data_IF_818571086782
#
_entry.id   IF_818571086782
#
_cell.length_a   1.000
_cell.length_b   1.000
_cell.length_c   1.000
_cell.angle_alpha   90.00
_cell.angle_beta   90.00
_cell.angle_gamma   90.00
#
_symmetry.space_group_name_H-M   'P 1'
#
loop_
_entity.id
_entity.type
_entity.pdbx_description
1 polymer ?
#
# COMPACT_ATOMS: atom_id res chain seq x y z
N UNK A 1 -14.65 3.13 5.63
CA UNK A 1 -13.41 2.29 7.06
C UNK A 1 -13.96 0.91 7.42
N UNK A 2 -14.64 0.31 6.51
CA UNK A 2 -15.04 -0.75 6.14
C UNK A 2 -14.24 -1.92 5.88
N UNK A 3 -13.57 -1.49 4.80
CA UNK A 3 -12.82 -2.35 4.21
C UNK A 3 -11.56 -2.25 5.09
N UNK A 4 -11.08 -1.43 5.88
CA UNK A 4 -10.12 -1.65 6.53
C UNK A 4 -9.78 -2.49 7.81
N UNK A 5 -10.76 -2.59 8.49
CA UNK A 5 -11.36 -3.53 9.33
C UNK A 5 -11.35 -5.00 8.87
N UNK A 6 -12.13 -4.81 7.80
CA UNK A 6 -12.77 -6.48 7.22
C UNK A 6 -11.00 -6.70 6.77
N UNK A 7 -9.83 -5.77 6.29
CA UNK A 7 -8.83 -6.26 5.39
C UNK A 7 -7.93 -6.90 6.53
N UNK A 8 -8.19 -5.87 7.53
CA UNK A 8 -7.53 -6.73 9.11
C UNK A 8 -7.48 -7.99 9.50
N UNK A 9 -8.72 -8.13 9.71
CA UNK A 9 -9.48 -9.51 9.90
C UNK A 9 -9.28 -10.39 8.98
N UNK A 10 -9.42 -10.01 8.11
CA UNK A 10 -9.20 -10.94 6.94
C UNK A 10 -7.82 -11.97 7.01
N UNK A 11 -6.84 -10.63 6.95
CA UNK A 11 -5.13 -10.94 6.53
C UNK A 11 -4.90 -11.98 8.27
N UNK A 12 -5.69 -11.64 9.64
CA UNK A 12 -5.35 -12.38 10.77
C UNK A 12 -5.98 -13.90 10.48
N UNK A 13 -6.62 -13.61 10.07
CA UNK A 13 -7.38 -14.99 9.77
C UNK A 13 -7.00 -15.64 9.00
N UNK A 14 -6.75 -15.72 7.97
CA UNK A 14 -5.73 -16.13 6.80
C UNK A 14 -4.56 -16.50 7.30
N UNK A 15 -3.58 -15.82 8.61
CA UNK A 15 -2.49 -15.77 9.07
C UNK A 15 -2.69 -17.42 9.79
N UNK A 16 -3.66 -17.35 10.75
CA UNK A 16 -4.12 -18.34 11.54
C UNK A 16 -4.32 -19.66 10.66
N UNK A 17 -5.29 -19.78 9.69
CA UNK A 17 -5.39 -20.78 9.05
C UNK A 17 -4.35 -21.48 7.90
N UNK A 18 -3.56 -20.67 7.70
CA UNK A 18 -2.34 -21.09 6.98
C UNK A 18 -1.25 -21.28 7.38
N UNK A 19 -1.04 -20.97 9.24
CA UNK A 19 -0.30 -21.09 9.98
C UNK A 19 0.68 -20.46 9.87
N UNK A 20 0.47 -19.78 9.34
CA UNK A 20 1.84 -18.57 8.77
C UNK A 20 2.91 -17.66 9.65
N UNK A 21 4.19 -18.44 9.58
CA UNK A 21 6.03 -18.28 10.70
C UNK A 21 5.69 -16.59 11.12
N UNK A 22 5.40 -15.84 11.86
CA UNK A 22 5.76 -14.84 12.39
C UNK A 22 7.24 -14.43 12.64
N UNK A 23 7.81 -13.58 12.04
CA UNK A 23 8.66 -12.80 12.38
C UNK A 23 9.03 -12.81 13.89
N UNK A 24 10.23 -12.69 14.41
CA UNK A 24 10.94 -12.09 15.70
C UNK A 24 10.33 -10.83 15.84
N UNK A 25 10.08 -10.75 17.22
CA UNK A 25 9.85 -9.11 17.37
C UNK A 25 10.62 -8.55 17.23
N UNK A 26 10.55 -7.24 16.40
CA UNK A 26 12.16 -5.85 16.09
C UNK A 26 12.19 -5.51 18.06
N UNK A 27 13.47 -5.58 17.97
CA UNK A 27 13.37 -4.66 19.62
C UNK A 27 14.57 -3.67 19.38
N UNK A 28 13.90 -2.95 20.03
CA UNK A 28 14.83 -1.06 19.74
C UNK A 28 14.25 -0.16 18.99
N UNK A 29 14.68 1.10 18.45
CA UNK A 29 14.24 2.16 18.06
C UNK A 29 14.39 1.65 16.36
N UNK A 30 13.24 1.71 15.52
CA UNK A 30 13.30 1.38 14.60
C UNK A 30 13.31 2.36 13.52
N UNK A 31 13.32 3.79 13.91
CA UNK A 31 14.24 4.56 12.89
C UNK A 31 15.43 4.48 12.68
N UNK A 32 15.98 4.24 14.13
CA UNK A 32 17.87 4.18 13.47
C UNK A 32 17.94 2.97 13.11
N UNK A 33 16.95 1.70 12.85
CA UNK A 33 17.19 0.79 11.92
C UNK A 33 17.60 0.87 10.36
N UNK A 34 18.51 0.45 9.65
CA UNK A 34 19.02 0.68 8.70
C UNK A 34 18.39 -0.61 7.41
N UNK A 35 17.84 -1.46 8.04
CA UNK A 35 17.33 -2.77 7.03
C UNK A 35 15.86 -3.40 8.12
N UNK A 36 14.90 -2.80 7.89
CA UNK A 36 13.81 -3.31 8.38
C UNK A 36 13.00 -3.14 7.03
N UNK A 37 12.13 -4.13 6.74
CA UNK A 37 11.12 -4.31 5.78
C UNK A 37 10.35 -3.43 5.43
N UNK A 38 10.40 -2.61 4.42
CA UNK A 38 9.55 -1.19 4.22
C UNK A 38 8.11 -1.99 3.36
N UNK A 39 7.27 -1.04 3.48
CA UNK A 39 5.77 -1.27 3.13
C UNK A 39 6.02 -0.39 1.95
N UNK A 40 5.17 -0.50 0.94
CA UNK A 40 4.56 0.68 -0.23
C UNK A 40 4.58 2.12 0.45
N UNK A 41 5.55 2.96 0.21
CA UNK A 41 5.28 4.36 0.61
C UNK A 41 4.66 5.24 -0.42
N UNK A 42 3.86 4.89 -1.92
CA UNK A 42 3.35 5.46 -2.34
C UNK A 42 2.01 4.93 -2.93
N UNK A 43 1.01 5.53 -3.33
CA UNK A 43 0.24 4.60 -3.56
C UNK A 43 0.38 4.10 -4.92
N UNK A 44 0.83 4.64 -5.76
CA UNK A 44 1.15 3.72 -6.84
C UNK A 44 2.14 2.18 -6.46
N UNK A 45 2.66 2.53 -5.52
CA UNK A 45 3.43 0.72 -5.09
C UNK A 45 2.32 0.43 -4.21
N UNK A 46 1.64 0.56 -3.41
CA UNK A 46 0.39 0.41 -2.43
C UNK A 46 -0.43 -0.59 -3.82
N UNK A 47 -0.68 0.08 -4.89
CA UNK A 47 -2.19 -0.62 -5.71
C UNK A 47 -1.67 -1.71 -6.49
N UNK A 48 0.06 -1.69 -6.65
CA UNK A 48 0.53 -2.97 -7.22
C UNK A 48 0.53 -3.63 -6.47
N UNK A 49 0.93 -3.58 -5.26
CA UNK A 49 1.35 -4.58 -4.02
C UNK A 49 -0.56 -5.71 -3.91
N UNK A 50 -1.63 -4.53 -4.04
CA UNK A 50 -2.91 -4.87 -3.70
C UNK A 50 -3.26 -5.88 -4.94
N UNK A 51 -3.30 -5.08 -6.30
CA UNK A 51 -3.36 -6.02 -7.57
C UNK A 51 -2.57 -7.43 -7.83
N UNK A 52 -1.37 -7.53 -6.80
CA UNK A 52 -1.09 -8.94 -7.00
C UNK A 52 -1.43 -9.82 -5.69
N UNK A 53 -1.92 -9.01 -5.00
CA UNK A 53 -2.38 -10.26 -3.58
C UNK A 53 -3.68 -11.08 -3.98
N UNK A 54 -3.26 -12.06 -4.07
CA UNK A 54 -4.27 -13.78 -3.89
C UNK A 54 -5.15 -13.57 -3.11
N UNK A 55 -4.37 -13.30 -1.60
CA UNK A 55 -4.87 -13.50 -0.16
C UNK A 55 -6.17 -12.38 0.07
N UNK A 56 -6.06 -11.57 -0.76
CA UNK A 56 -6.92 -9.99 -0.38
C UNK A 56 -8.16 -10.86 -1.60
N UNK A 57 -7.56 -11.16 -2.79
CA UNK A 57 -8.24 -11.10 -4.06
C UNK A 57 -9.38 -12.54 -3.71
N UNK A 58 -9.17 -13.72 -2.80
CA UNK A 58 -10.16 -14.74 -2.05
C UNK A 58 -10.88 -14.05 -0.88
N UNK A 59 -10.37 -13.21 -0.58
CA UNK A 59 -10.80 -12.92 1.12
C UNK A 59 -12.18 -11.63 0.53
N UNK A 60 -12.17 -10.92 -0.48
CA UNK A 60 -13.19 -9.96 -0.89
C UNK A 60 -13.70 -10.24 -2.37
N UNK A 61 -12.85 -11.11 -3.07
CA UNK A 61 -13.50 -11.45 -4.68
C UNK A 61 -12.31 -10.27 -5.50
N UNK A 62 -11.94 -10.98 -6.54
CA UNK A 62 -11.91 -10.68 -7.59
C UNK A 62 -12.08 -9.06 -8.18
N UNK A 63 -13.45 -9.17 -8.49
CA UNK A 63 -13.87 -8.11 -8.91
C UNK A 63 -13.91 -6.51 -7.95
N UNK A 64 -14.10 -7.01 -6.72
CA UNK A 64 -13.74 -6.36 -5.94
C UNK A 64 -12.71 -5.56 -5.67
N UNK A 65 -11.57 -6.40 -5.37
CA UNK A 65 -10.00 -5.76 -5.81
C UNK A 65 -9.55 -5.26 -7.04
N UNK A 66 -10.54 -5.93 -7.67
CA UNK A 66 -10.07 -5.45 -9.61
C UNK A 66 -10.67 -3.41 -9.24
N UNK A 67 -11.62 -3.64 -8.89
CA UNK A 67 -12.49 -1.93 -9.07
C UNK A 67 -11.94 -1.23 -8.26
N UNK A 68 -11.11 -1.60 -6.88
CA UNK A 68 -10.51 -0.39 -5.77
C UNK A 68 -8.80 -0.30 -6.67
N UNK A 69 -7.97 -1.04 -7.08
CA UNK A 69 -6.91 -0.97 -8.23
C UNK A 69 -6.92 -0.21 -9.88
N UNK A 70 -8.59 -0.43 -10.34
CA UNK A 70 -8.53 0.78 -11.07
C UNK A 70 -9.01 2.17 -10.42
N UNK A 71 -9.54 2.70 -9.77
CA UNK A 71 -9.70 3.96 -9.06
C UNK A 71 -8.49 4.22 -8.37
N UNK A 72 -7.87 3.35 -7.47
CA UNK A 72 -6.30 3.65 -7.61
C UNK A 72 -5.54 4.35 -8.44
N UNK A 73 -5.28 3.52 -9.48
CA UNK A 73 -4.37 3.85 -10.65
C UNK A 73 -4.90 5.33 -11.39
N UNK A 74 -6.22 5.14 -11.69
CA UNK A 74 -6.98 6.45 -12.15
C UNK A 74 -6.55 7.76 -11.15
N UNK A 75 -6.48 7.79 -9.80
CA UNK A 75 -5.83 8.58 -8.83
C UNK A 75 -4.86 8.92 -8.75
N UNK A 76 -4.04 8.20 -8.89
CA UNK A 76 -2.32 8.18 -9.19
C UNK A 76 -1.88 8.96 -10.65
N UNK A 77 -2.74 8.52 -11.29
CA UNK A 77 -2.92 8.96 -13.01
C UNK A 77 -3.19 10.86 -13.10
N UNK A 78 -4.45 11.03 -11.92
CA UNK A 78 -4.37 12.33 -12.06
C UNK A 78 -3.54 13.36 -11.18
N UNK A 79 -3.06 12.41 -10.15
CA UNK A 79 -2.23 13.19 -9.23
C UNK A 79 -0.61 13.44 -10.40
N UNK A 80 0.09 12.46 -11.02
CA UNK A 80 0.95 12.91 -12.13
C UNK A 80 0.83 14.17 -12.96
N UNK A 81 -0.24 14.05 -13.30
CA UNK A 81 -0.57 15.03 -14.44
C UNK A 81 -0.82 16.59 -13.99
N UNK A 82 -0.49 16.82 -12.69
CA UNK A 82 -0.22 17.77 -11.73
C UNK A 82 0.83 18.61 -11.63
N UNK A 83 0.97 19.64 -12.11
CA UNK A 83 2.31 20.55 -11.12
C UNK A 83 1.94 21.20 -9.95
N UNK A 84 2.57 20.76 -8.71
CA UNK A 84 2.48 21.25 -7.32
C UNK A 84 3.59 22.74 -7.42
N UNK A 85 2.86 23.13 -6.30
CA UNK A 85 3.60 24.98 -6.17
C UNK A 85 5.06 24.46 -5.83
N UNK A 86 5.59 23.67 -5.54
CA UNK A 86 6.92 23.26 -4.74
C UNK A 86 7.53 23.08 -6.03
N UNK A 87 6.99 22.14 -6.87
CA UNK A 87 7.44 22.20 -8.59
C UNK A 87 7.69 23.54 -9.61
N UNK A 88 6.92 24.27 -9.09
CA UNK A 88 6.79 25.21 -10.10
C UNK A 88 8.04 26.70 -8.77
N UNK A 89 7.96 27.20 -7.55
CA UNK A 89 8.76 27.33 -6.93
C UNK A 89 10.35 27.17 -7.01
N UNK A 90 10.49 25.64 -6.84
CA UNK A 90 11.55 24.96 -7.13
C UNK A 90 12.18 25.03 -8.73
N UNK A 91 11.36 25.47 -10.03
CA UNK A 91 11.46 25.24 -11.10
C UNK A 91 12.08 27.18 -11.71
N UNK A 92 11.25 28.04 -10.78
CA UNK A 92 11.29 29.23 -11.65
C UNK A 92 12.84 29.97 -10.63
N UNK A 93 12.93 29.56 -9.50
CA UNK A 93 14.49 30.08 -8.65
C UNK A 93 15.35 29.40 -9.31
N UNK A 94 16.01 28.40 -10.61
CA UNK A 94 16.93 27.87 -11.19
C UNK A 94 16.77 28.45 -12.38
N UNK A 95 16.25 29.77 -12.79
CA UNK A 95 16.60 30.27 -14.09
C UNK A 95 16.96 31.83 -13.87
#
# INVERSE_FOLDING_TARGET
PYLAFAALIASGLAGIDEKLELQKPFVGDAYQASRLPEIPKTLRDATETLAKSKMLKQAFGEEVIEHYVHTARWEQFEYDRRITDWELHRGFERY
#
